data_IF_389366987345
#
_entry.id   IF_389366987345
#
_cell.length_a   1.000
_cell.length_b   1.000
_cell.length_c   1.000
_cell.angle_alpha   90.00
_cell.angle_beta   90.00
_cell.angle_gamma   90.00
#
_symmetry.space_group_name_H-M   'P 1'
#
loop_
_entity.id
_entity.type
_entity.pdbx_description
1 polymer ?
#
# COMPACT_ATOMS: atom_id res chain seq x y z
N UNK A 1 81.46 -16.11 12.33
CA UNK A 1 81.95 -17.00 11.21
C UNK A 1 80.68 -15.87 10.34
N UNK A 2 81.41 -15.02 9.19
CA UNK A 2 82.12 -14.99 8.52
C UNK A 2 80.74 -14.42 7.04
N UNK A 3 79.85 -13.43 6.49
CA UNK A 3 80.06 -13.35 5.37
C UNK A 3 79.32 -12.28 4.72
N UNK A 4 80.03 -11.12 4.35
CA UNK A 4 80.05 -10.11 3.52
C UNK A 4 79.53 -10.31 2.24
N UNK A 5 78.49 -9.72 1.87
CA UNK A 5 77.89 -9.50 0.26
C UNK A 5 77.58 -8.24 -0.27
N UNK A 6 78.70 -7.49 -0.83
CA UNK A 6 78.90 -6.30 -1.73
C UNK A 6 77.39 -5.44 -2.11
N UNK A 7 77.24 -4.45 -2.14
CA UNK A 7 76.34 -3.71 -2.53
C UNK A 7 76.87 -2.98 -4.06
N UNK A 8 76.23 -3.83 -5.09
CA UNK A 8 76.53 -3.00 -6.77
C UNK A 8 75.44 -1.88 -6.91
N UNK A 9 75.92 -1.05 -6.74
CA UNK A 9 75.42 0.10 -7.39
C UNK A 9 75.36 0.59 -9.10
N UNK A 10 74.14 0.62 -9.80
CA UNK A 10 73.98 0.57 -10.73
C UNK A 10 73.11 2.13 -10.82
N UNK A 11 73.79 3.06 -11.34
CA UNK A 11 74.07 4.64 -11.67
C UNK A 11 73.21 4.64 -12.79
N UNK A 12 71.52 4.62 -12.87
CA UNK A 12 70.82 5.03 -14.05
C UNK A 12 71.00 6.11 -13.93
N UNK A 13 71.34 6.59 -15.46
CA UNK A 13 71.73 7.74 -16.46
C UNK A 13 70.22 8.81 -16.70
N UNK A 14 70.14 9.50 -15.61
CA UNK A 14 68.71 10.54 -15.67
C UNK A 14 68.11 11.34 -17.09
N UNK A 15 69.74 11.51 -18.07
CA UNK A 15 69.37 12.21 -18.98
C UNK A 15 68.67 11.81 -20.18
N UNK A 16 68.46 9.94 -20.50
CA UNK A 16 67.89 9.62 -21.58
C UNK A 16 66.42 9.44 -21.16
N UNK A 17 66.18 10.18 -20.05
CA UNK A 17 64.69 9.60 -19.21
C UNK A 17 63.76 10.95 -19.73
N UNK A 18 64.37 12.70 -19.68
CA UNK A 18 63.71 13.40 -19.80
C UNK A 18 63.47 13.88 -21.38
N UNK A 19 64.08 13.16 -22.37
CA UNK A 19 63.98 13.60 -23.97
C UNK A 19 62.63 12.50 -24.30
N UNK A 20 62.32 11.09 -23.66
CA UNK A 20 61.25 10.13 -23.91
C UNK A 20 59.82 11.06 -23.42
N UNK A 21 59.98 11.54 -22.20
CA UNK A 21 58.99 12.19 -21.62
C UNK A 21 58.06 13.63 -22.62
N UNK A 22 59.38 14.14 -22.88
CA UNK A 22 58.63 15.07 -23.59
C UNK A 22 57.79 14.79 -25.40
N UNK A 23 57.85 13.86 -26.06
CA UNK A 23 57.07 13.70 -26.89
C UNK A 23 55.70 12.86 -27.00
N UNK A 24 55.64 12.32 -25.61
CA UNK A 24 54.20 11.48 -25.22
C UNK A 24 53.15 12.62 -24.55
N UNK A 25 53.77 14.07 -24.48
CA UNK A 25 52.92 14.86 -23.57
C UNK A 25 52.25 15.85 -24.86
N UNK A 26 52.30 15.55 -26.07
CA UNK A 26 51.42 17.09 -26.80
C UNK A 26 50.56 15.75 -28.02
N UNK A 27 49.78 14.98 -27.53
CA UNK A 27 49.05 13.81 -28.55
C UNK A 27 48.18 13.55 -27.58
N UNK A 28 47.51 14.43 -26.52
CA UNK A 28 46.51 14.09 -25.29
C UNK A 28 45.52 14.71 -24.98
N UNK A 29 45.56 16.11 -26.23
CA UNK A 29 44.88 16.94 -26.00
C UNK A 29 43.53 17.47 -26.82
N UNK A 30 43.10 16.67 -27.68
CA UNK A 30 42.22 16.71 -28.26
C UNK A 30 40.84 15.08 -28.53
N UNK A 31 40.63 14.46 -27.34
CA UNK A 31 39.92 14.15 -27.21
C UNK A 31 38.81 14.39 -26.48
N UNK A 32 38.00 15.29 -27.12
CA UNK A 32 36.90 16.17 -26.48
C UNK A 32 35.63 15.15 -25.93
N UNK A 33 35.53 14.65 -24.63
CA UNK A 33 34.75 13.72 -24.06
C UNK A 33 33.60 15.13 -24.13
N UNK A 34 32.42 14.57 -25.00
CA UNK A 34 31.21 14.60 -25.68
C UNK A 34 30.42 13.81 -24.00
N UNK A 35 30.08 14.60 -23.50
CA UNK A 35 29.46 14.15 -22.68
C UNK A 35 27.66 14.06 -22.88
N UNK A 36 27.51 13.01 -23.87
CA UNK A 36 26.23 12.76 -24.04
C UNK A 36 25.18 12.89 -22.83
N UNK A 37 24.40 13.49 -22.93
CA UNK A 37 23.19 14.07 -21.72
C UNK A 37 22.92 12.44 -21.41
N UNK A 38 22.95 11.76 -20.32
CA UNK A 38 22.26 11.30 -20.17
C UNK A 38 21.11 11.31 -19.63
N UNK A 39 20.50 11.17 -20.50
CA UNK A 39 18.74 11.29 -20.57
C UNK A 39 18.40 10.12 -19.62
N UNK A 40 18.16 10.21 -18.08
CA UNK A 40 17.85 9.46 -17.36
C UNK A 40 15.93 9.27 -17.74
N UNK A 41 15.52 8.17 -18.81
CA UNK A 41 14.29 7.81 -18.66
C UNK A 41 14.22 7.12 -17.39
N UNK A 42 13.83 7.76 -15.97
CA UNK A 42 12.58 7.03 -15.08
C UNK A 42 11.58 7.07 -16.07
N UNK A 43 11.72 5.92 -16.45
CA UNK A 43 10.10 5.20 -16.82
C UNK A 43 9.40 5.20 -15.48
N UNK A 44 8.07 5.61 -15.47
CA UNK A 44 7.61 5.48 -14.22
C UNK A 44 7.55 4.14 -14.29
N UNK A 45 7.81 3.36 -13.39
CA UNK A 45 7.96 1.81 -12.53
C UNK A 45 6.48 1.49 -12.67
N UNK A 46 5.68 0.53 -13.79
CA UNK A 46 4.74 0.11 -14.15
C UNK A 46 4.40 -0.24 -12.72
N UNK A 47 3.67 0.76 -11.71
CA UNK A 47 2.75 -0.15 -10.27
C UNK A 47 1.60 -1.35 -10.87
N UNK A 48 2.12 -2.23 -10.66
CA UNK A 48 0.75 -3.38 -11.16
C UNK A 48 -0.21 -2.59 -10.25
N UNK A 49 -1.71 -3.11 -10.66
CA UNK A 49 -2.84 -2.33 -10.60
C UNK A 49 -2.96 -3.47 -9.36
N UNK A 50 -3.83 -2.74 -8.39
CA UNK A 50 -4.31 -3.54 -7.16
C UNK A 50 -4.93 -4.48 -7.58
N UNK A 51 -4.77 -5.86 -6.86
CA UNK A 51 -5.53 -7.41 -7.19
C UNK A 51 -6.84 -7.27 -6.78
N UNK A 52 -7.66 -7.19 -8.07
CA UNK A 52 -8.74 -7.16 -8.07
C UNK A 52 -9.68 -8.38 -7.20
N UNK A 53 -10.70 -8.23 -6.30
CA UNK A 53 -11.50 -9.45 -5.32
C UNK A 53 -12.26 -9.65 -6.58
N UNK A 54 -12.41 -10.40 -7.24
CA UNK A 54 -13.67 -11.21 -8.31
C UNK A 54 -14.30 -11.86 -7.59
N UNK A 55 -14.25 -12.79 -6.94
CA UNK A 55 -14.55 -13.72 -6.21
C UNK A 55 -14.80 -13.90 -4.26
N UNK A 56 -15.48 -13.65 -3.72
CA UNK A 56 -15.09 -14.08 -1.97
C UNK A 56 -16.20 -14.87 -1.68
N UNK A 57 -15.77 -15.64 -1.21
CA UNK A 57 -16.95 -16.77 0.16
C UNK A 57 -17.34 -15.52 1.12
N UNK A 58 -18.95 -15.48 1.16
CA UNK A 58 -19.60 -15.37 2.57
C UNK A 58 -19.64 -16.40 3.19
N UNK A 59 -19.51 -17.02 4.25
CA UNK A 59 -20.07 -17.65 5.16
C UNK A 59 -21.00 -17.82 6.30
N UNK A 60 -21.32 -16.58 6.42
CA UNK A 60 -22.03 -16.29 7.66
C UNK A 60 -23.14 -15.31 7.27
N UNK A 61 -23.94 -14.82 7.97
CA UNK A 61 -24.86 -13.90 8.20
C UNK A 61 -25.53 -13.96 9.60
N UNK A 62 -25.12 -12.68 10.26
CA UNK A 62 -25.67 -12.82 11.65
C UNK A 62 -26.69 -11.23 11.98
N UNK A 63 -27.49 -11.74 13.08
CA UNK A 63 -28.14 -10.57 13.39
C UNK A 63 -27.40 -9.70 14.95
N UNK A 64 -26.80 -10.55 15.43
CA UNK A 64 -25.86 -10.26 16.65
C UNK A 64 -24.41 -10.08 15.93
N UNK A 65 -23.49 -9.35 16.68
CA UNK A 65 -22.72 -8.80 16.32
C UNK A 65 -21.33 -9.63 16.53
N UNK A 66 -21.72 -10.12 18.21
CA UNK A 66 -20.62 -11.12 18.65
C UNK A 66 -20.64 -12.24 18.12
N UNK A 67 -21.86 -12.74 17.50
CA UNK A 67 -21.81 -14.11 17.21
C UNK A 67 -21.03 -14.44 16.04
N UNK A 68 -20.74 -12.66 14.94
CA UNK A 68 -20.10 -12.21 13.71
C UNK A 68 -18.65 -12.74 14.01
N UNK A 69 -18.18 -12.02 15.04
CA UNK A 69 -17.00 -12.16 15.78
C UNK A 69 -16.16 -13.03 16.01
N UNK A 70 -17.34 -13.80 17.09
CA UNK A 70 -16.71 -15.16 17.30
C UNK A 70 -16.20 -15.91 15.84
N UNK A 71 -17.13 -16.17 14.68
CA UNK A 71 -16.71 -17.11 13.59
C UNK A 71 -15.79 -16.40 13.10
N UNK A 72 -15.64 -15.13 12.95
CA UNK A 72 -14.82 -14.74 12.04
C UNK A 72 -12.92 -14.67 12.96
N UNK A 73 -13.45 -14.75 13.85
CA UNK A 73 -12.16 -15.13 14.77
C UNK A 73 -11.90 -16.50 14.47
N UNK A 74 -12.60 -17.48 14.82
CA UNK A 74 -13.20 -19.32 14.37
C UNK A 74 -11.88 -19.41 12.84
N UNK A 75 -12.53 -18.70 11.89
CA UNK A 75 -12.10 -18.60 10.74
C UNK A 75 -10.32 -18.23 10.75
N UNK A 76 -10.03 -17.11 11.02
CA UNK A 76 -8.85 -16.71 11.05
C UNK A 76 -8.14 -17.61 11.90
N UNK A 77 -8.05 -18.53 13.05
CA UNK A 77 -7.64 -19.33 13.48
C UNK A 77 -6.98 -20.65 12.96
N UNK A 78 -8.06 -20.53 11.41
CA UNK A 78 -7.76 -21.54 10.47
C UNK A 78 -7.03 -21.38 9.30
N UNK A 79 -6.44 -20.26 9.26
CA UNK A 79 -5.33 -19.75 8.27
C UNK A 79 -6.44 -18.87 7.27
N UNK A 80 -7.71 -18.58 7.64
CA UNK A 80 -8.47 -17.91 6.48
C UNK A 80 -8.52 -15.83 6.71
N UNK A 81 -8.23 -15.20 6.33
CA UNK A 81 -8.01 -14.02 5.84
C UNK A 81 -9.70 -13.66 5.63
N UNK A 82 -10.71 -13.65 6.78
CA UNK A 82 -11.98 -13.50 7.82
C UNK A 82 -11.44 -11.97 7.89
N UNK A 83 -12.69 -11.30 7.13
CA UNK A 83 -13.45 -10.27 7.56
C UNK A 83 -15.02 -9.86 8.00
N UNK A 84 -15.39 -9.25 8.71
CA UNK A 84 -17.05 -9.33 8.97
C UNK A 84 -17.23 -7.79 8.56
N UNK A 85 -18.46 -6.89 8.57
CA UNK A 85 -18.92 -6.09 8.23
C UNK A 85 -20.36 -5.71 8.26
N UNK A 86 -21.39 -4.58 8.43
CA UNK A 86 -22.42 -4.61 8.89
C UNK A 86 -23.15 -4.31 7.25
N UNK A 87 -23.91 -5.01 6.77
CA UNK A 87 -24.28 -4.66 5.24
C UNK A 87 -25.92 -3.53 5.53
N UNK A 88 -25.92 -2.94 4.41
CA UNK A 88 -27.62 -2.48 4.53
C UNK A 88 -28.54 -2.92 5.03
N UNK A 89 -28.80 -4.29 5.22
CA UNK A 89 -30.04 -5.43 5.69
C UNK A 89 -30.13 -4.64 7.66
N UNK A 90 -28.19 -4.72 7.60
CA UNK A 90 -28.33 -4.66 9.41
C UNK A 90 -27.68 -6.01 9.77
N UNK A 91 -27.38 -6.61 8.68
CA UNK A 91 -26.82 -7.87 9.21
C UNK A 91 -25.24 -7.59 9.22
N UNK A 92 -25.27 -8.81 10.23
CA UNK A 92 -23.04 -8.69 10.36
C UNK A 92 -22.43 -10.01 9.41
N UNK A 93 -22.36 -9.18 8.06
CA UNK A 93 -21.46 -10.45 7.17
C UNK A 93 -20.24 -10.74 7.38
N UNK A 94 -19.85 -12.11 6.86
CA UNK A 94 -18.72 -12.60 7.29
C UNK A 94 -18.59 -13.09 6.12
N UNK A 95 -17.05 -12.45 5.26
CA UNK A 95 -16.67 -13.00 4.52
C UNK A 95 -15.25 -13.49 4.36
N UNK A 96 -14.54 -14.50 3.70
CA UNK A 96 -13.00 -14.59 3.41
C UNK A 96 -12.71 -14.89 2.41
N UNK A 97 -10.94 -14.71 1.49
CA UNK A 97 -10.83 -15.26 0.35
C UNK A 97 -10.74 -14.39 -0.62
N UNK A 98 -9.58 -13.99 -1.48
CA UNK A 98 -10.17 -13.43 -3.01
C UNK A 98 -9.57 -14.33 -3.93
N UNK A 99 -10.82 -14.92 -4.84
CA UNK A 99 -10.72 -15.86 -5.82
C UNK A 99 -10.96 -15.64 -7.41
N UNK A 100 -9.97 -15.97 -7.94
CA UNK A 100 -9.90 -15.57 -9.53
C UNK A 100 -11.17 -15.90 -10.30
N UNK A 101 -11.93 -17.10 -10.08
CA UNK A 101 -12.65 -17.92 -10.67
C UNK A 101 -14.10 -18.37 -9.45
N UNK A 102 -15.37 -17.73 -9.77
CA UNK A 102 -16.10 -18.77 -8.96
C UNK A 102 -16.17 -20.17 -8.87
N UNK A 103 -15.55 -20.55 -9.54
CA UNK A 103 -15.24 -22.37 -9.70
C UNK A 103 -14.53 -22.43 -8.60
N UNK A 104 -13.57 -21.66 -8.41
CA UNK A 104 -11.92 -21.86 -7.25
C UNK A 104 -12.76 -21.76 -6.01
N UNK A 105 -13.64 -20.24 -5.64
CA UNK A 105 -14.29 -20.32 -4.82
C UNK A 105 -15.24 -21.38 -4.35
N UNK A 106 -15.93 -21.88 -5.22
CA UNK A 106 -16.83 -22.63 -4.78
C UNK A 106 -16.36 -24.42 -4.29
N UNK A 107 -14.95 -24.36 -5.35
CA UNK A 107 -14.27 -25.56 -4.38
C UNK A 107 -13.96 -25.21 -3.10
N UNK A 108 -12.81 -23.94 -2.68
CA UNK A 108 -12.64 -23.59 -1.46
C UNK A 108 -13.86 -23.72 -0.35
N UNK A 109 -14.95 -23.17 -0.89
CA UNK A 109 -15.88 -23.34 0.12
C UNK A 109 -16.55 -24.96 0.31
N UNK A 110 -16.52 -25.92 -0.48
CA UNK A 110 -17.17 -27.05 -0.52
C UNK A 110 -16.13 -27.85 0.63
N UNK A 111 -14.83 -27.69 0.43
CA UNK A 111 -13.72 -28.29 1.14
C UNK A 111 -13.84 -27.58 2.86
N UNK A 112 -14.03 -26.53 2.46
CA UNK A 112 -14.47 -26.19 4.32
C UNK A 112 -15.24 -26.60 4.74
N UNK A 113 -16.80 -26.35 3.92
CA UNK A 113 -17.68 -27.28 4.44
C UNK A 113 -18.05 -28.52 4.68
N UNK A 114 -17.25 -29.82 3.87
CA UNK A 114 -16.97 -30.88 4.51
C UNK A 114 -15.87 -30.81 5.59
N UNK A 115 -14.89 -30.22 5.77
CA UNK A 115 -14.46 -30.31 7.13
C UNK A 115 -15.15 -29.89 8.34
N UNK A 116 -16.43 -29.07 7.86
CA UNK A 116 -17.25 -28.85 9.17
C UNK A 116 -16.44 -27.19 9.60
N UNK A 117 -15.58 -26.64 8.67
CA UNK A 117 -15.02 -25.56 8.93
C UNK A 117 -16.53 -24.47 9.27
N UNK A 118 -16.76 -24.10 8.29
CA UNK A 118 -17.94 -23.33 7.50
C UNK A 118 -19.39 -24.32 7.40
N UNK A 119 -20.55 -23.76 7.72
CA UNK A 119 -21.78 -24.69 7.85
C UNK A 119 -22.83 -24.51 6.66
N UNK A 120 -22.00 -23.39 5.86
CA UNK A 120 -22.91 -22.98 4.84
C UNK A 120 -22.31 -21.70 3.92
N UNK A 121 -22.53 -21.65 2.67
CA UNK A 121 -21.84 -20.18 2.04
C UNK A 121 -22.63 -19.98 1.02
N UNK A 122 -21.93 -18.56 0.23
CA UNK A 122 -22.55 -18.05 -0.92
C UNK A 122 -21.33 -17.12 -1.15
N UNK A 123 -20.90 -17.35 -2.63
CA UNK A 123 -19.89 -16.59 -3.48
C UNK A 123 -20.50 -15.29 -3.73
N UNK A 124 -19.74 -14.24 -3.30
CA UNK A 124 -19.81 -13.19 -3.60
C UNK A 124 -19.43 -12.77 -4.75
N UNK A 125 -20.10 -12.21 -5.96
CA UNK A 125 -18.61 -11.53 -6.93
C UNK A 125 -19.10 -10.07 -6.90
N UNK A 126 -18.03 -9.04 -7.14
CA UNK A 126 -17.69 -7.95 -7.34
C UNK A 126 -18.21 -7.49 -8.75
N UNK A 127 -19.15 -6.73 -8.89
CA UNK A 127 -19.61 -6.25 -10.01
C UNK A 127 -18.11 -5.70 -11.07
N UNK A 128 -18.07 -5.38 -12.11
CA UNK A 128 -17.49 -4.42 -12.59
C UNK A 128 -18.11 -3.11 -12.80
N UNK A 129 -17.95 -2.22 -11.74
CA UNK A 129 -18.08 -0.72 -11.99
C UNK A 129 -16.87 -0.08 -12.83
N UNK A 130 -17.88 0.96 -13.32
CA UNK A 130 -16.65 1.62 -14.09
C UNK A 130 -15.86 2.75 -13.44
N UNK A 131 -14.75 3.17 -13.22
CA UNK A 131 -13.74 3.55 -12.59
C UNK A 131 -14.38 4.94 -12.13
N UNK A 132 -15.70 5.65 -12.29
CA UNK A 132 -16.22 6.57 -11.59
C UNK A 132 -17.56 6.49 -10.71
N UNK A 133 -18.15 5.04 -10.76
CA UNK A 133 -18.50 4.48 -9.57
C UNK A 133 -18.44 4.20 -8.34
N UNK A 134 -16.81 3.52 -9.02
CA UNK A 134 -16.38 2.42 -8.06
C UNK A 134 -16.02 3.58 -7.04
N UNK A 135 -15.42 5.23 -7.35
CA UNK A 135 -14.44 6.00 -6.63
C UNK A 135 -16.06 6.60 -5.72
N UNK A 136 -16.93 6.60 -6.48
CA UNK A 136 -18.27 6.79 -5.35
C UNK A 136 -18.47 5.94 -4.68
N UNK A 137 -18.83 4.99 -4.75
CA UNK A 137 -19.20 3.43 -3.83
C UNK A 137 -18.19 3.23 -2.94
N UNK A 138 -17.01 3.60 -2.98
CA UNK A 138 -15.47 3.80 -2.12
C UNK A 138 -15.93 4.89 -0.70
N UNK A 139 -16.17 6.38 -1.59
CA UNK A 139 -16.65 6.99 -0.25
C UNK A 139 -17.94 6.92 0.65
N UNK A 140 -19.20 6.40 -0.12
CA UNK A 140 -20.37 6.53 0.26
C UNK A 140 -20.19 5.03 1.08
N UNK A 141 -19.05 4.05 1.00
CA UNK A 141 -18.50 3.01 1.68
C UNK A 141 -17.94 3.84 3.12
N UNK A 142 -16.99 4.40 2.79
CA UNK A 142 -16.01 5.52 3.94
C UNK A 142 -17.09 5.70 4.63
N UNK A 143 -18.20 6.65 4.12
CA UNK A 143 -19.27 7.52 5.21
C UNK A 143 -20.16 6.54 6.55
N UNK A 144 -20.33 5.38 5.50
CA UNK A 144 -20.85 4.41 7.08
C UNK A 144 -19.77 3.98 8.15
N UNK A 145 -19.13 4.36 8.14
CA UNK A 145 -18.07 4.67 9.67
C UNK A 145 -17.77 5.40 10.00
N UNK A 146 -18.38 6.50 9.54
CA UNK A 146 -17.40 7.87 10.62
C UNK A 146 -18.42 7.47 11.70
N UNK A 147 -18.16 8.04 12.72
CA UNK A 147 -18.48 8.08 14.12
C UNK A 147 -17.95 6.44 14.78
N UNK A 148 -17.62 5.91 14.04
CA UNK A 148 -17.33 4.57 14.84
C UNK A 148 -15.66 4.52 15.29
N UNK A 149 -15.41 4.12 16.50
CA UNK A 149 -13.84 4.48 17.44
C UNK A 149 -13.05 4.17 16.91
N UNK A 150 -11.81 4.60 16.86
CA UNK A 150 -10.55 4.47 16.48
C UNK A 150 -9.97 3.42 17.46
N UNK A 151 -9.25 2.29 16.85
CA UNK A 151 -8.68 1.43 17.29
C UNK A 151 -7.39 1.14 16.87
N UNK A 152 -6.42 0.81 17.64
CA UNK A 152 -4.91 0.37 16.86
C UNK A 152 -5.08 -1.22 16.51
N UNK A 153 -4.63 -1.42 15.20
CA UNK A 153 -4.51 -2.02 14.59
C UNK A 153 -6.48 -2.91 14.34
N UNK A 154 -7.05 -2.06 14.66
CA UNK A 154 -8.46 -2.43 14.63
C UNK A 154 -8.43 -2.56 12.89
N UNK A 155 -9.69 -2.96 12.27
CA UNK A 155 -9.96 -3.05 10.97
C UNK A 155 -11.51 -3.53 11.31
N UNK A 156 -12.04 -3.61 11.77
CA UNK A 156 -13.96 -3.56 11.56
C UNK A 156 -14.41 -2.56 12.28
N UNK A 157 -16.05 -2.60 12.11
CA UNK A 157 -16.76 -1.45 12.60
C UNK A 157 -17.24 -1.85 14.22
N UNK A 158 -16.76 -3.12 14.51
CA UNK A 158 -17.58 -3.05 16.12
C UNK A 158 -16.01 -2.94 16.96
N UNK A 159 -14.87 -3.50 17.03
CA UNK A 159 -13.72 -3.22 17.30
C UNK A 159 -12.80 -1.68 17.07
N UNK A 160 -13.34 -1.04 16.30
CA UNK A 160 -12.93 0.56 15.81
C UNK A 160 -11.94 -0.23 14.67
N UNK A 161 -11.43 1.03 14.13
CA UNK A 161 -10.54 1.33 13.14
C UNK A 161 -9.47 2.43 13.56
N UNK A 162 -7.70 1.16 13.17
CA UNK A 162 -7.26 2.31 13.00
C UNK A 162 -6.88 3.15 11.56
N UNK A 163 -6.15 4.14 10.95
CA UNK A 163 -6.43 4.69 9.88
C UNK A 163 -5.98 3.81 8.58
N UNK A 164 -5.34 2.91 8.40
CA UNK A 164 -5.01 2.05 6.94
C UNK A 164 -5.93 0.59 7.46
N UNK A 165 -6.48 0.36 8.44
CA UNK A 165 -7.66 -0.63 8.66
C UNK A 165 -9.06 -0.18 8.33
N UNK A 166 -9.25 1.00 8.12
CA UNK A 166 -10.27 2.02 7.45
C UNK A 166 -10.18 1.54 6.35
N UNK A 167 -8.98 2.26 5.70
CA UNK A 167 -9.34 2.24 3.80
C UNK A 167 -9.20 1.04 3.47
N UNK A 168 -8.51 -0.35 3.94
CA UNK A 168 -8.40 -1.52 3.71
C UNK A 168 -9.57 -2.19 3.70
N UNK A 169 -10.37 -1.65 4.59
CA UNK A 169 -11.93 -2.67 5.04
C UNK A 169 -12.48 -1.75 3.81
N UNK A 170 -13.01 -0.34 3.87
CA UNK A 170 -13.66 0.00 2.64
C UNK A 170 -13.05 -0.58 1.46
N UNK A 171 -12.02 -0.30 0.95
CA UNK A 171 -11.44 -0.91 -0.39
C UNK A 171 -11.72 -2.50 -0.40
N UNK A 172 -11.62 -2.91 0.53
CA UNK A 172 -12.04 -5.00 0.34
C UNK A 172 -13.44 -4.77 0.22
N UNK A 173 -14.33 -3.77 0.28
CA UNK A 173 -15.79 -4.02 0.96
C UNK A 173 -16.01 -3.78 -0.95
N UNK A 174 -15.44 -3.21 -1.73
CA UNK A 174 -15.53 -2.75 -2.90
C UNK A 174 -14.95 -3.50 -4.08
N UNK A 175 -14.30 -4.68 -3.35
CA UNK A 175 -13.41 -5.29 -4.57
C UNK A 175 -12.19 -5.48 -4.27
N UNK A 176 -11.59 -4.61 -3.94
CA UNK A 176 -10.15 -4.09 -4.17
C UNK A 176 -9.30 -4.54 -2.93
N UNK A 177 -7.99 -4.85 -3.07
CA UNK A 177 -7.66 -5.66 -1.84
C UNK A 177 -6.41 -4.59 -1.53
N UNK A 178 -6.01 -3.55 -0.23
CA UNK A 178 -4.94 -2.97 0.21
C UNK A 178 -4.23 -3.71 1.07
N UNK A 179 -3.15 -3.56 0.80
CA UNK A 179 -2.16 -3.99 2.17
C UNK A 179 -2.51 -3.42 3.62
N UNK A 180 -2.07 -3.97 4.88
CA UNK A 180 -2.36 -3.57 5.82
C UNK A 180 -2.38 -1.89 6.65
N UNK A 181 -0.75 -2.11 6.35
CA UNK A 181 -0.16 -0.80 6.72
C UNK A 181 -0.25 0.26 6.04
N UNK A 182 -0.55 1.82 6.05
CA UNK A 182 -0.02 2.79 5.41
C UNK A 182 0.87 3.11 4.46
N UNK A 183 2.32 2.18 4.88
CA UNK A 183 3.37 2.47 4.00
C UNK A 183 3.32 1.86 3.48
N UNK A 184 2.29 0.78 3.21
CA UNK A 184 2.38 -0.66 2.08
C UNK A 184 1.20 -0.44 1.19
N UNK A 185 0.00 0.65 1.81
CA UNK A 185 -0.52 1.18 0.94
C UNK A 185 0.04 2.42 -0.37
N UNK A 186 0.91 3.26 0.45
CA UNK A 186 2.03 4.32 -0.16
C UNK A 186 2.19 3.67 -1.25
N UNK A 187 3.25 2.33 -0.82
CA UNK A 187 3.86 2.07 -1.91
C UNK A 187 3.20 0.81 -3.07
N UNK A 188 2.13 1.07 -3.01
CA UNK A 188 1.07 -0.20 -3.77
C UNK A 188 0.88 0.65 -4.84
N UNK A 189 0.21 2.09 -4.44
CA UNK A 189 -0.33 3.14 -4.89
C UNK A 189 0.28 4.10 -6.35
N UNK A 190 -0.42 4.29 -7.55
CA UNK A 190 0.50 5.52 -7.92
C UNK A 190 0.22 6.96 -7.67
N UNK A 191 1.46 7.82 -7.63
CA UNK A 191 1.39 8.83 -7.20
C UNK A 191 0.28 9.70 -7.97
N UNK A 192 -0.20 10.82 -7.37
CA UNK A 192 -1.68 11.16 -7.44
C UNK A 192 -0.83 12.74 -6.86
N UNK A 193 -0.91 14.16 -8.06
CA UNK A 193 -0.66 15.52 -7.70
C UNK A 193 -2.16 16.01 -7.03
N UNK A 194 -1.92 16.70 -5.80
CA UNK A 194 -3.30 17.20 -5.19
C UNK A 194 -4.02 17.56 -5.62
N UNK A 195 -3.69 19.10 -6.77
CA UNK A 195 -4.51 19.39 -7.65
C UNK A 195 -5.27 18.35 -8.54
N UNK A 196 -5.06 17.38 -8.82
CA UNK A 196 -5.53 15.95 -9.38
C UNK A 196 -6.30 15.24 -8.62
N UNK A 197 -6.83 15.29 -7.30
CA UNK A 197 -7.14 14.72 -6.50
C UNK A 197 -8.87 13.70 -6.84
N UNK A 198 -9.01 13.06 -7.19
CA UNK A 198 -10.37 12.13 -7.15
C UNK A 198 -10.91 11.77 -6.27
N UNK A 199 -12.40 11.58 -5.91
CA UNK A 199 -13.14 10.37 -4.70
C UNK A 199 -12.47 9.28 -4.85
N UNK A 200 -12.00 8.85 -3.79
CA UNK A 200 -11.87 7.18 -3.16
C UNK A 200 -10.03 7.61 -3.04
N UNK A 201 -9.15 8.59 -4.04
CA UNK A 201 -8.19 8.30 -3.40
C UNK A 201 -7.38 8.72 -2.10
N UNK A 202 -6.31 7.76 -1.68
CA UNK A 202 -5.80 7.95 -0.69
C UNK A 202 -4.80 9.09 -0.47
N UNK A 203 -4.95 9.73 0.74
CA UNK A 203 -4.20 10.72 1.00
C UNK A 203 -3.32 10.12 2.26
N UNK A 204 -2.44 11.14 2.63
CA UNK A 204 -0.98 10.43 3.02
C UNK A 204 -0.16 11.15 4.50
N UNK A 205 -0.12 11.79 5.46
CA UNK A 205 0.63 12.12 6.44
C UNK A 205 1.81 11.41 7.06
N UNK A 206 2.87 12.76 7.27
CA UNK A 206 3.83 12.34 8.35
C UNK A 206 3.64 12.72 9.65
N UNK A 207 2.46 11.70 10.52
CA UNK A 207 1.71 12.14 11.63
C UNK A 207 2.91 11.71 12.88
N UNK A 208 3.70 11.22 12.90
CA UNK A 208 5.34 10.34 13.28
C UNK A 208 6.35 10.84 13.42
N UNK A 209 6.52 11.70 12.30
CA UNK A 209 7.87 12.13 12.41
C UNK A 209 8.16 12.03 10.68
N UNK A 210 9.09 12.96 9.93
CA UNK A 210 9.36 13.53 8.88
C UNK A 210 10.12 12.25 7.97
N UNK A 211 9.34 11.92 6.90
CA UNK A 211 10.19 10.65 6.09
C UNK A 211 9.20 9.29 6.17
N UNK A 212 8.50 9.02 7.24
CA UNK A 212 8.07 7.96 7.28
C UNK A 212 6.10 8.11 7.02
N UNK A 213 5.40 7.29 6.36
CA UNK A 213 4.09 7.48 6.25
C UNK A 213 3.54 6.45 7.47
N UNK A 214 2.77 7.39 8.17
CA UNK A 214 2.39 6.95 9.50
C UNK A 214 0.83 6.99 9.42
N UNK A 215 0.07 7.77 8.50
CA UNK A 215 -1.44 8.43 8.68
C UNK A 215 -1.84 8.61 7.40
N UNK A 216 -2.91 7.87 6.98
CA UNK A 216 -3.86 7.62 5.60
C UNK A 216 -5.68 8.17 5.91
N UNK A 217 -5.86 8.32 4.84
CA UNK A 217 -7.38 8.77 4.76
C UNK A 217 -8.12 8.86 3.24
N UNK A 218 -9.43 8.40 2.73
CA UNK A 218 -9.98 8.34 2.09
C UNK A 218 -9.98 9.87 1.44
N UNK A 219 -9.94 10.64 0.24
CA UNK A 219 -10.47 11.21 -0.28
C UNK A 219 -11.98 11.63 -0.37
N UNK A 220 -12.60 12.45 -0.28
CA UNK A 220 -14.14 12.51 -0.38
C UNK A 220 -14.29 13.57 -1.10
N UNK A 221 -13.71 14.20 -1.76
CA UNK A 221 -13.87 15.43 -2.60
C UNK A 221 -13.95 17.15 -2.03
N UNK A 222 -13.70 18.18 -2.77
CA UNK A 222 -14.21 19.23 -1.80
C UNK A 222 -12.66 19.37 -0.73
N UNK A 223 -11.74 19.01 -0.69
CA UNK A 223 -10.42 18.91 -0.13
C UNK A 223 -10.99 18.09 1.56
N UNK A 224 -11.32 17.57 0.95
CA UNK A 224 -11.83 17.01 2.72
C UNK A 224 -11.44 15.39 2.50
N UNK A 225 -11.33 14.63 3.77
CA UNK A 225 -10.90 13.14 3.55
C UNK A 225 -11.32 12.40 4.37
N UNK A 226 -11.78 11.18 4.92
CA UNK A 226 -12.47 10.53 6.18
C UNK A 226 -11.64 9.61 6.77
N UNK A 227 -11.12 9.93 7.63
CA UNK A 227 -9.97 8.93 8.52
C UNK A 227 -10.63 8.68 9.79
N UNK A 228 -9.65 7.60 10.27
CA UNK A 228 -9.78 6.93 11.82
C UNK A 228 -8.29 7.90 12.57
N UNK A 229 -8.50 9.34 13.47
CA UNK A 229 -7.60 10.30 13.45
C UNK A 229 -6.59 9.48 14.99
N UNK A 230 -7.26 9.07 15.81
CA UNK A 230 -5.97 8.31 17.31
C UNK A 230 -6.75 8.23 17.89
N UNK A 231 -6.52 7.70 18.86
CA UNK A 231 -6.97 6.97 20.09
C UNK A 231 -8.19 8.35 21.04
N UNK A 232 -8.84 7.78 21.34
CA UNK A 232 -10.19 8.82 21.93
C UNK A 232 -10.53 9.34 20.92
N UNK A 233 -10.70 9.24 20.00
CA UNK A 233 -11.20 9.52 18.65
C UNK A 233 -11.36 8.62 17.52
N UNK A 234 -13.03 9.70 16.96
CA UNK A 234 -14.15 8.58 16.12
C UNK A 234 -13.51 8.56 14.18
N UNK A 235 -13.93 8.10 13.91
CA UNK A 235 -14.15 7.98 12.30
C UNK A 235 -14.20 9.04 11.97
N UNK A 236 -13.98 10.10 11.41
CA UNK A 236 -14.40 11.72 10.70
C UNK A 236 -13.88 12.16 9.48
N UNK A 237 -14.86 13.19 9.03
CA UNK A 237 -14.02 14.03 7.96
C UNK A 237 -13.53 14.87 8.49
N UNK A 238 -12.41 15.60 7.77
CA UNK A 238 -11.51 16.25 8.17
C UNK A 238 -11.05 17.21 6.66
N UNK A 239 -10.93 18.95 6.83
CA UNK A 239 -10.36 19.66 5.64
C UNK A 239 -8.53 18.75 5.57
N UNK A 240 -7.91 19.00 4.72
CA UNK A 240 -6.76 18.65 3.90
C UNK A 240 -6.05 20.19 4.47
N UNK A 241 -7.12 21.47 4.66
CA UNK A 241 -6.52 22.60 4.60
C UNK A 241 -6.63 23.03 6.47
N UNK A 242 -7.20 21.85 6.52
CA UNK A 242 -7.09 21.76 8.30
C UNK A 242 -5.60 22.24 8.94
N UNK A 243 -4.91 22.92 9.65
CA UNK A 243 -3.66 23.37 9.82
C UNK A 243 -2.74 21.98 9.84
N UNK A 244 -3.03 21.20 11.26
CA UNK A 244 -2.26 20.20 11.35
C UNK A 244 -1.96 18.95 10.22
N UNK A 245 -2.99 18.88 9.06
CA UNK A 245 -3.00 17.61 8.10
C UNK A 245 -2.39 18.55 7.24
N UNK A 246 -2.58 20.33 6.84
CA UNK A 246 -1.67 20.46 5.65
C UNK A 246 -0.26 20.87 5.73
N UNK A 247 0.12 20.54 7.35
CA UNK A 247 1.56 20.61 7.86
C UNK A 247 2.24 19.54 7.65
N UNK A 248 1.51 17.98 7.79
CA UNK A 248 2.14 16.90 7.55
C UNK A 248 1.26 16.46 6.16
N UNK A 249 0.64 17.07 4.99
CA UNK A 249 1.03 16.22 4.22
C UNK A 249 2.17 15.62 3.38
N UNK A 250 1.94 14.25 3.02
CA UNK A 250 3.45 13.74 2.33
C UNK A 250 3.14 13.72 1.13
N UNK A 251 1.77 13.32 0.85
CA UNK A 251 1.25 13.17 -0.80
C UNK A 251 -0.14 12.14 -0.74
N UNK A 252 -0.42 12.25 -2.23
CA UNK A 252 -1.59 11.54 -2.61
C UNK A 252 -1.28 9.93 -3.44
N UNK A 253 -2.13 9.25 -3.17
CA UNK A 253 -2.08 7.49 -4.57
C UNK A 253 -3.73 7.65 -5.20
N UNK A 254 -3.60 6.87 -6.36
CA UNK A 254 -4.84 6.41 -6.86
C UNK A 254 -4.48 4.62 -7.05
N UNK A 255 -5.72 4.10 -7.05
CA UNK A 255 -5.28 2.80 -7.22
C UNK A 255 -6.38 1.96 -8.19
N UNK A 256 -6.80 2.74 -9.38
CA UNK A 256 -7.26 2.82 -10.29
C UNK A 256 -6.66 3.09 -11.88
#
# INVERSE_FOLDING_TARGET
>A
MDCSGSSENKSVDFEKLLVSFILFSTLFFLAGCARTPMKSSLEPAFQTPLASIHYTIQAGAFSDMENALRFTDKLRRQGLDAYHFIDPSGLYKVRFGNFASRTDANNRAKKLLSAGIINDFYVVTFENYSTADLRDKIVRTADNFIGMPYRWGGASAEKGFDCSGLTRTVYQLNGLELPRSSQGQWNAGVSVRQSRLKKGDLVFFHTAGIGKISHVGIYDGNEQFIHAPGKGKEVKRTSLNNRYFKKKYAGAKTYF
#
